data_IF_809500630949
#
_entry.id   IF_809500630949
#
_cell.length_a   1.000
_cell.length_b   1.000
_cell.length_c   1.000
_cell.angle_alpha   90.00
_cell.angle_beta   90.00
_cell.angle_gamma   90.00
#
_symmetry.space_group_name_H-M   'P 1'
#
loop_
_entity.id
_entity.type
_entity.pdbx_description
1 polymer ?
#
# COMPACT_ATOMS: atom_id res chain seq x y z
N UNK A 1 -8.00 20.26 79.59
CA UNK A 1 -8.04 20.84 78.46
C UNK A 1 -7.28 21.88 77.30
N UNK A 2 -6.94 21.18 76.19
CA UNK A 2 -5.60 22.44 75.56
C UNK A 2 -6.86 22.90 74.55
N UNK A 3 -6.54 24.00 74.72
CA UNK A 3 -6.92 25.01 73.63
C UNK A 3 -6.22 25.26 73.02
N UNK A 4 -6.27 24.50 71.65
CA UNK A 4 -5.34 24.32 70.49
C UNK A 4 -5.29 26.01 69.81
N UNK A 5 -4.16 26.29 69.67
CA UNK A 5 -3.91 28.29 69.20
C UNK A 5 -4.42 28.63 68.08
N UNK A 6 -5.24 29.48 67.63
CA UNK A 6 -6.05 29.83 66.00
C UNK A 6 -5.18 29.66 65.04
N UNK A 7 -3.84 29.69 65.16
CA UNK A 7 -2.93 29.64 64.45
C UNK A 7 -2.33 28.10 64.26
N UNK A 8 -2.20 27.37 65.39
CA UNK A 8 -2.59 26.13 64.57
C UNK A 8 -3.70 25.11 63.94
N UNK A 9 -4.73 25.77 64.10
CA UNK A 9 -6.01 25.55 63.67
C UNK A 9 -5.95 25.83 61.88
N UNK A 10 -5.04 27.32 61.86
CA UNK A 10 -5.46 27.75 60.43
C UNK A 10 -4.09 27.40 59.58
N UNK A 11 -3.02 27.06 60.45
CA UNK A 11 -1.74 26.07 59.45
C UNK A 11 -2.32 24.83 59.24
N UNK A 12 -3.58 23.44 60.57
CA UNK A 12 -3.78 22.37 59.93
C UNK A 12 -5.04 22.26 58.64
N UNK A 13 -5.28 23.60 58.87
CA UNK A 13 -6.31 23.69 57.97
C UNK A 13 -5.82 24.17 56.56
N UNK A 14 -4.46 24.64 56.08
CA UNK A 14 -3.77 25.10 55.32
C UNK A 14 -3.26 23.91 54.85
N UNK A 15 -2.65 22.60 55.57
CA UNK A 15 -1.82 21.69 55.65
C UNK A 15 -3.13 20.78 54.72
N UNK A 16 -4.46 20.51 55.25
CA UNK A 16 -5.51 19.35 55.09
C UNK A 16 -5.97 20.26 53.32
N UNK A 17 -5.81 21.71 53.16
CA UNK A 17 -6.35 22.15 51.68
C UNK A 17 -5.19 21.70 50.84
N UNK A 18 -3.93 21.58 51.00
CA UNK A 18 -2.35 21.53 49.93
C UNK A 18 -2.09 19.69 50.16
N UNK A 19 -2.94 19.01 50.95
CA UNK A 19 -2.92 17.98 50.92
C UNK A 19 -3.87 17.17 49.80
N UNK A 20 -4.72 18.06 50.24
CA UNK A 20 -6.22 17.70 49.54
C UNK A 20 -6.04 18.12 47.96
N UNK A 21 -5.56 19.30 47.30
CA UNK A 21 -4.83 19.72 46.16
C UNK A 21 -3.79 18.39 45.68
N UNK A 22 -2.70 18.59 46.41
CA UNK A 22 -1.88 17.13 45.98
C UNK A 22 -2.36 15.87 45.34
N UNK A 23 -3.33 15.17 46.35
CA UNK A 23 -4.23 14.36 46.05
C UNK A 23 -5.01 14.29 44.50
N UNK A 24 -5.84 15.02 44.36
CA UNK A 24 -6.47 15.54 43.48
C UNK A 24 -5.80 15.20 42.43
N UNK A 25 -4.57 15.86 41.91
CA UNK A 25 -3.58 16.41 41.21
C UNK A 25 -2.91 14.98 40.83
N UNK A 26 -2.69 13.96 42.23
CA UNK A 26 -2.02 12.74 41.41
C UNK A 26 -3.24 11.74 40.84
N UNK A 27 -4.54 12.09 41.76
CA UNK A 27 -5.32 11.25 41.05
C UNK A 27 -5.78 11.92 39.55
N UNK A 28 -5.82 13.05 38.88
CA UNK A 28 -5.83 13.52 37.82
C UNK A 28 -4.26 13.16 36.65
N UNK A 29 -3.26 13.01 37.18
CA UNK A 29 -2.26 12.64 36.13
C UNK A 29 -2.40 10.85 36.26
N UNK A 30 -3.01 10.36 37.35
CA UNK A 30 -2.92 8.65 37.21
C UNK A 30 -4.32 8.47 36.20
N UNK A 31 -5.28 9.54 35.98
CA UNK A 31 -6.60 9.42 35.09
C UNK A 31 -6.18 9.46 33.85
N UNK A 32 -5.33 10.65 33.23
CA UNK A 32 -4.65 10.84 32.39
C UNK A 32 -3.95 10.02 31.96
N UNK A 33 -2.64 9.08 32.41
CA UNK A 33 -2.22 8.36 32.03
C UNK A 33 -2.79 6.92 31.62
N UNK A 34 -4.01 6.60 32.65
CA UNK A 34 -4.84 5.81 32.36
C UNK A 34 -5.73 5.83 31.08
N UNK A 35 -6.44 7.55 31.21
CA UNK A 35 -6.97 7.45 29.89
C UNK A 35 -5.87 7.02 28.20
N UNK A 36 -4.82 7.61 28.14
CA UNK A 36 -3.83 7.45 27.27
C UNK A 36 -3.19 6.21 27.23
N UNK A 37 -3.16 5.31 28.31
CA UNK A 37 -2.93 3.95 28.27
C UNK A 37 -3.93 2.74 27.30
N UNK A 38 -5.31 3.42 28.02
CA UNK A 38 -6.37 2.59 27.41
C UNK A 38 -7.40 3.16 25.72
N UNK A 39 -6.87 4.48 25.32
CA UNK A 39 -6.67 4.77 23.91
C UNK A 39 -5.62 4.28 22.91
N UNK A 40 -4.10 3.98 23.56
CA UNK A 40 -3.48 3.57 23.21
C UNK A 40 -3.68 1.98 22.73
N UNK A 41 -5.10 1.63 21.96
CA UNK A 41 -5.17 0.38 21.15
C UNK A 41 -4.94 0.44 19.38
N UNK A 42 -3.88 0.45 19.41
CA UNK A 42 -3.77 -0.80 18.12
C UNK A 42 -3.49 -1.91 17.63
N UNK A 43 -5.17 -2.34 18.46
CA UNK A 43 -5.45 -3.98 17.74
C UNK A 43 -5.39 -3.80 16.47
N UNK A 44 -4.05 -4.80 16.16
CA UNK A 44 -4.06 -4.80 14.69
C UNK A 44 -4.14 -6.50 14.03
N UNK A 45 -5.17 -6.60 13.43
CA UNK A 45 -5.61 -8.04 13.40
C UNK A 45 -4.24 -8.65 13.06
N UNK A 46 -4.17 -9.94 13.67
CA UNK A 46 -2.89 -10.67 13.85
C UNK A 46 -2.48 -11.54 12.58
N UNK A 47 -3.55 -11.68 11.19
CA UNK A 47 -2.82 -12.31 10.28
C UNK A 47 -2.82 -10.92 9.08
N UNK A 48 -3.57 -10.44 9.12
CA UNK A 48 -3.72 -9.24 7.76
C UNK A 48 -2.39 -8.00 8.45
N UNK A 49 -2.45 -7.59 9.25
CA UNK A 49 -1.66 -6.67 9.94
C UNK A 49 -2.41 -4.98 10.18
N UNK A 50 -3.18 -5.35 9.62
CA UNK A 50 -4.35 -4.19 9.56
C UNK A 50 -5.12 -3.69 10.62
N UNK A 51 -5.05 -2.44 10.69
CA UNK A 51 -6.07 -1.77 11.86
C UNK A 51 -7.39 -2.27 12.14
N UNK A 52 -8.10 -2.13 13.23
CA UNK A 52 -9.05 -3.00 13.53
C UNK A 52 -10.34 -2.15 12.82
N UNK A 53 -10.39 -0.94 12.89
CA UNK A 53 -11.61 0.27 11.32
C UNK A 53 -11.16 -0.20 10.37
N UNK A 54 -10.12 -1.31 9.56
CA UNK A 54 -9.44 -1.00 8.22
C UNK A 54 -8.38 -0.59 7.80
N UNK A 55 -7.88 -0.23 6.38
CA UNK A 55 -7.21 -0.07 5.87
C UNK A 55 -7.08 1.25 5.73
N UNK A 56 -6.05 2.14 6.24
CA UNK A 56 -6.59 4.08 5.90
C UNK A 56 -5.86 4.48 4.47
N UNK A 57 -5.69 3.36 3.47
CA UNK A 57 -5.35 3.76 2.13
C UNK A 57 -5.02 2.30 1.28
N UNK A 58 -4.57 2.19 0.31
CA UNK A 58 -4.16 0.93 -0.54
C UNK A 58 -3.10 1.30 -1.18
N UNK A 59 -2.05 1.15 -1.44
CA UNK A 59 -1.32 0.43 -2.47
C UNK A 59 -1.18 -1.20 -3.46
N UNK A 60 -1.22 -0.74 -4.50
CA UNK A 60 -1.59 -1.99 -5.09
C UNK A 60 -0.02 -2.09 -6.39
N UNK A 61 0.46 -3.07 -6.22
CA UNK A 61 1.80 -3.39 -6.66
C UNK A 61 1.23 -4.62 -8.29
N UNK A 62 1.03 -4.12 -9.38
CA UNK A 62 0.87 -5.27 -10.17
C UNK A 62 2.11 -5.60 -11.55
N UNK A 63 2.92 -6.26 -10.82
CA UNK A 63 3.98 -7.44 -11.82
C UNK A 63 3.73 -7.88 -12.96
N UNK A 64 3.97 -7.59 -13.89
CA UNK A 64 4.08 -8.25 -15.35
C UNK A 64 5.50 -9.45 -15.32
N UNK A 65 4.51 -10.72 -15.47
CA UNK A 65 5.66 -12.21 -15.29
C UNK A 65 5.46 -12.33 -16.71
N UNK A 66 4.95 -12.42 -17.55
CA UNK A 66 4.79 -12.30 -19.37
C UNK A 66 5.66 -13.22 -19.58
N UNK A 67 6.67 -12.34 -19.56
CA UNK A 67 8.16 -12.20 -20.00
C UNK A 67 9.28 -12.33 -18.86
N UNK A 68 10.07 -13.02 -19.16
CA UNK A 68 11.46 -13.35 -17.91
C UNK A 68 12.06 -11.93 -17.98
N UNK A 69 12.29 -11.28 -16.96
CA UNK A 69 13.19 -10.18 -16.38
C UNK A 69 13.98 -10.17 -16.57
N UNK A 70 15.34 -9.32 -17.31
CA UNK A 70 16.80 -9.49 -17.90
C UNK A 70 17.41 -9.44 -15.79
N UNK A 71 18.73 -10.03 -15.65
CA UNK A 71 19.34 -9.58 -14.25
C UNK A 71 19.05 -8.18 -13.68
N UNK A 72 19.62 -7.26 -14.78
CA UNK A 72 19.33 -6.21 -14.34
C UNK A 72 17.84 -5.61 -13.82
N UNK A 73 16.60 -5.83 -14.65
CA UNK A 73 15.61 -5.64 -14.29
C UNK A 73 15.05 -6.54 -13.12
N UNK A 74 15.66 -7.46 -12.72
CA UNK A 74 15.61 -8.24 -11.48
C UNK A 74 15.93 -7.53 -10.41
N UNK A 75 16.92 -6.85 -10.17
CA UNK A 75 17.86 -6.02 -9.40
C UNK A 75 17.34 -4.54 -8.95
N UNK A 76 16.62 -4.10 -10.11
CA UNK A 76 15.83 -2.89 -10.25
C UNK A 76 14.76 -3.06 -9.85
N UNK A 77 14.01 -4.64 -10.13
CA UNK A 77 12.74 -4.40 -8.99
C UNK A 77 13.10 -4.82 -7.38
N UNK A 78 14.07 -5.77 -7.34
CA UNK A 78 13.96 -5.59 -5.81
C UNK A 78 14.54 -4.20 -4.79
N UNK A 79 15.66 -3.13 -5.90
CA UNK A 79 15.52 -2.19 -4.93
C UNK A 79 14.06 -1.14 -4.35
N UNK A 80 13.29 -1.32 -6.01
CA UNK A 80 12.22 -0.75 -5.84
C UNK A 80 10.94 -1.19 -5.19
N UNK A 81 10.49 -2.28 -4.73
CA UNK A 81 10.20 -2.89 -4.10
C UNK A 81 10.77 -2.64 -2.74
N UNK A 82 11.80 -2.46 -2.50
CA UNK A 82 11.94 -2.59 -1.23
C UNK A 82 11.83 -0.39 -0.40
N UNK A 83 12.39 -0.06 -1.64
CA UNK A 83 11.83 1.56 -1.81
C UNK A 83 10.43 2.12 -1.11
N UNK A 84 9.18 1.18 -1.88
CA UNK A 84 8.17 0.96 -1.77
C UNK A 84 7.62 0.69 -0.65
N UNK A 85 7.99 -0.66 -0.05
CA UNK A 85 7.77 -0.69 1.41
C UNK A 85 7.92 -0.10 2.25
N UNK A 86 9.64 -0.32 2.47
CA UNK A 86 10.04 0.91 3.49
C UNK A 86 10.16 2.18 3.36
N UNK A 87 9.70 3.39 2.03
CA UNK A 87 9.85 4.31 2.57
C UNK A 87 8.84 5.35 2.01
N UNK A 88 7.53 4.61 0.82
CA UNK A 88 6.90 5.29 0.14
C UNK A 88 5.65 4.44 0.99
N UNK A 89 5.29 3.34 1.41
CA UNK A 89 4.03 2.90 1.89
C UNK A 89 3.93 3.25 3.67
N UNK A 90 2.88 4.54 4.19
CA UNK A 90 2.60 4.67 4.95
C UNK A 90 1.60 3.59 6.07
N UNK A 91 1.84 4.20 7.57
CA UNK A 91 1.70 3.32 8.62
C UNK A 91 0.08 3.04 7.99
N UNK A 92 -0.62 1.90 8.66
CA UNK A 92 -2.10 1.46 8.23
C UNK A 92 -2.55 1.34 6.82
N UNK A 93 -1.39 1.68 5.72
CA UNK A 93 -2.13 1.40 4.43
C UNK A 93 -1.71 -0.26 3.70
N UNK A 94 -3.06 -0.53 2.95
CA UNK A 94 -2.62 -2.11 2.86
C UNK A 94 -1.86 -1.82 1.72
N UNK A 95 -1.52 -3.15 1.29
CA UNK A 95 0.12 -3.50 0.26
C UNK A 95 -0.35 -4.60 -0.14
N UNK A 96 -1.26 -5.03 -1.80
CA UNK A 96 -1.44 -5.68 -2.65
C UNK A 96 -0.92 -6.03 -3.43
N UNK A 97 -0.41 -7.33 -3.22
CA UNK A 97 0.70 -7.25 -4.85
C UNK A 97 -0.37 -8.50 -5.25
N UNK A 98 -0.13 -7.97 -7.00
CA UNK A 98 -0.60 -8.86 -7.71
C UNK A 98 0.47 -9.17 -8.89
N UNK A 99 0.20 -10.49 -9.43
CA UNK A 99 1.17 -10.69 -10.63
C UNK A 99 0.45 -11.23 -12.17
N UNK A 100 0.68 -10.48 -13.17
CA UNK A 100 0.09 -10.77 -14.62
C UNK A 100 0.58 -11.99 -14.79
N UNK A 101 -0.24 -12.96 -15.55
CA UNK A 101 0.96 -14.01 -16.39
C UNK A 101 -0.19 -14.80 -17.66
N UNK A 102 -0.02 -15.78 -18.34
CA UNK A 102 -0.75 -16.17 -19.34
C UNK A 102 -2.10 -16.15 -19.46
N UNK A 103 -2.60 -16.76 -17.87
CA UNK A 103 -4.02 -17.31 -17.24
C UNK A 103 -4.09 -16.18 -16.08
N UNK A 104 -5.18 -14.96 -16.51
CA UNK A 104 -5.04 -14.32 -15.35
C UNK A 104 -5.66 -14.36 -14.72
N UNK A 105 -6.86 -15.69 -14.84
CA UNK A 105 -7.39 -15.93 -14.07
C UNK A 105 -7.30 -16.69 -12.70
N UNK A 106 -5.76 -17.35 -12.64
CA UNK A 106 -5.45 -18.07 -11.93
C UNK A 106 -4.44 -16.94 -10.65
N UNK A 107 -4.48 -16.08 -11.70
CA UNK A 107 -3.69 -14.78 -10.61
C UNK A 107 -5.01 -13.92 -10.03
N UNK A 108 -6.17 -13.95 -9.82
CA UNK A 108 -7.15 -13.52 -9.61
C UNK A 108 -7.22 -12.50 -8.10
N UNK A 109 -6.21 -13.34 -7.37
CA UNK A 109 -5.88 -13.45 -5.82
C UNK A 109 -4.42 -12.36 -6.12
N UNK A 110 -4.20 -11.48 -5.07
CA UNK A 110 -3.64 -11.26 -4.59
C UNK A 110 -1.85 -12.34 -4.07
N UNK A 111 -0.65 -12.37 -4.37
CA UNK A 111 -0.09 -12.82 -4.06
C UNK A 111 0.75 -12.63 -1.79
N UNK A 112 0.32 -11.35 -2.36
CA UNK A 112 0.45 -10.67 -0.64
C UNK A 112 -0.55 -9.82 -0.58
N UNK A 113 -1.00 -9.59 0.62
CA UNK A 113 -1.94 -8.74 0.88
C UNK A 113 -2.40 -8.32 2.90
N UNK A 114 -1.31 -7.56 2.82
CA UNK A 114 -0.92 -7.11 4.21
C UNK A 114 -0.92 -6.25 4.71
N UNK A 115 -1.50 -4.98 5.65
CA UNK A 115 -1.26 -3.90 6.00
C UNK A 115 0.20 -3.47 6.70
N UNK A 116 0.87 -2.33 6.47
CA UNK A 116 1.85 -1.67 6.86
C UNK A 116 1.74 -1.88 8.61
N UNK A 117 1.94 -2.36 9.50
CA UNK A 117 1.89 -2.14 10.59
C UNK A 117 2.73 -1.14 11.51
N UNK A 118 3.48 -0.41 10.94
CA UNK A 118 4.54 0.54 11.36
C UNK A 118 5.75 0.34 11.91
N UNK A 119 6.59 0.96 11.85
CA UNK A 119 8.39 0.63 11.97
C UNK A 119 8.63 1.35 13.94
N UNK A 120 7.68 1.86 14.18
CA UNK A 120 7.42 2.58 15.35
C UNK A 120 8.36 3.45 15.75
N UNK A 121 8.77 4.19 14.08
CA UNK A 121 9.73 5.26 14.69
C UNK A 121 9.50 6.86 15.12
N UNK A 122 7.97 6.81 14.98
CA UNK A 122 7.16 7.54 15.42
C UNK A 122 6.61 7.85 16.71
N UNK A 123 6.88 6.42 17.24
CA UNK A 123 6.52 6.75 18.82
C UNK A 123 7.82 6.65 19.37
N UNK A 124 7.29 7.12 20.65
CA UNK A 124 8.52 8.13 21.56
C UNK A 124 9.50 6.67 21.90
N UNK A 125 10.72 6.88 21.85
CA UNK A 125 12.08 5.69 22.43
C UNK A 125 12.16 5.18 23.56
N UNK A 126 11.00 5.34 23.99
CA UNK A 126 11.44 4.79 25.86
C UNK A 126 10.44 3.67 25.96
N UNK A 127 9.75 3.00 25.48
CA UNK A 127 8.99 2.25 25.20
C UNK A 127 8.91 0.96 24.72
N UNK A 128 9.12 -0.33 25.11
CA UNK A 128 9.53 -1.86 25.17
C UNK A 128 8.72 -1.96 23.92
N UNK A 129 7.67 -1.45 23.30
CA UNK A 129 6.58 -1.45 22.54
C UNK A 129 7.57 -0.90 20.90
N UNK A 130 8.36 -0.52 20.83
CA UNK A 130 9.33 0.03 19.65
C UNK A 130 9.94 -1.50 18.61
N UNK A 131 10.75 -2.00 20.08
CA UNK A 131 11.52 -3.32 19.57
C UNK A 131 10.22 -4.57 19.28
N UNK A 132 9.27 -4.71 19.97
CA UNK A 132 7.94 -5.39 19.48
C UNK A 132 7.37 -4.81 18.27
N UNK A 133 7.23 -3.65 17.83
CA UNK A 133 6.80 -2.73 16.41
C UNK A 133 7.47 -3.28 15.45
N UNK A 134 9.11 -3.24 15.76
CA UNK A 134 9.97 -3.13 14.61
C UNK A 134 10.17 -4.90 14.51
N UNK A 135 10.16 -5.64 15.54
CA UNK A 135 10.28 -7.25 15.07
C UNK A 135 9.04 -7.48 14.47
N UNK A 136 7.55 -7.06 14.64
CA UNK A 136 6.74 -7.32 13.92
C UNK A 136 6.58 -7.06 12.36
N UNK A 137 6.96 -5.53 12.39
CA UNK A 137 7.22 -5.13 11.18
C UNK A 137 8.50 -5.86 9.68
N UNK A 138 9.72 -6.16 10.59
CA UNK A 138 10.14 -7.22 9.51
C UNK A 138 10.37 -8.78 9.65
N UNK A 139 9.21 -9.27 10.59
CA UNK A 139 9.18 -10.83 10.47
C UNK A 139 7.80 -11.23 10.02
N UNK A 140 6.90 -10.18 10.18
CA UNK A 140 5.24 -10.35 10.00
C UNK A 140 4.69 -9.44 8.50
N UNK A 141 5.46 -8.59 8.51
CA UNK A 141 5.34 -7.37 7.09
C UNK A 141 6.50 -7.84 5.75
N UNK A 142 7.67 -8.11 6.31
CA UNK A 142 9.04 -7.13 5.47
C UNK A 142 9.32 -8.61 4.43
N UNK A 143 9.41 -9.79 5.99
CA UNK A 143 10.23 -11.00 5.23
C UNK A 143 9.06 -11.96 4.50
N UNK A 144 8.08 -11.92 4.76
CA UNK A 144 6.94 -12.75 4.04
C UNK A 144 6.69 -11.58 2.33
N UNK A 145 6.76 -10.80 2.57
CA UNK A 145 6.74 -9.98 1.42
C UNK A 145 7.69 -9.84 0.26
N UNK A 146 8.61 -9.78 0.85
CA UNK A 146 10.25 -10.09 -0.09
C UNK A 146 10.36 -11.06 -0.19
N UNK A 147 9.83 -12.66 -0.06
CA UNK A 147 10.28 -13.89 0.12
C UNK A 147 8.80 -13.80 -1.02
N UNK A 148 7.89 -13.78 -1.42
CA UNK A 148 6.61 -14.19 -1.87
C UNK A 148 7.07 -13.08 -3.37
N UNK A 149 7.85 -12.25 -3.35
CA UNK A 149 8.35 -11.24 -4.16
C UNK A 149 9.61 -11.85 -5.49
N UNK A 150 10.17 -13.18 -4.28
CA UNK A 150 10.99 -13.65 -5.69
C UNK A 150 10.72 -14.94 -6.92
N UNK A 151 8.56 -14.78 -6.26
CA UNK A 151 7.86 -15.74 -7.05
C UNK A 151 7.33 -15.10 -8.36
N UNK A 152 7.89 -13.57 -7.98
CA UNK A 152 7.07 -12.74 -9.59
C UNK A 152 8.24 -12.49 -10.52
N UNK A 153 9.43 -12.67 -9.76
CA UNK A 153 11.19 -12.74 -10.84
C UNK A 153 11.14 -14.01 -11.53
N UNK A 154 10.36 -15.01 -11.62
CA UNK A 154 10.72 -16.59 -11.87
C UNK A 154 9.93 -16.45 -13.19
N UNK A 155 9.76 -16.15 -13.96
CA UNK A 155 8.72 -16.09 -14.98
C UNK A 155 9.38 -17.11 -16.27
N UNK A 156 8.19 -17.77 -16.61
CA UNK A 156 8.75 -18.50 -17.87
C UNK A 156 8.04 -17.45 -19.05
N UNK A 157 8.04 -17.38 -20.32
CA UNK A 157 7.79 -17.08 -21.40
C UNK A 157 6.42 -17.09 -21.89
N UNK A 158 5.24 -16.17 -21.54
CA UNK A 158 4.01 -16.39 -22.15
C UNK A 158 3.66 -16.13 -24.03
N UNK A 159 2.44 -16.80 -24.49
CA UNK A 159 2.37 -16.59 -25.42
C UNK A 159 1.49 -15.24 -25.52
N UNK A 160 0.63 -15.23 -24.24
CA UNK A 160 -0.30 -14.14 -24.04
C UNK A 160 -0.08 -13.18 -22.86
N UNK A 161 0.10 -11.89 -23.14
CA UNK A 161 0.14 -11.01 -22.11
C UNK A 161 -1.37 -9.94 -21.62
N UNK A 162 -2.74 -10.52 -21.32
CA UNK A 162 -3.96 -9.99 -21.23
C UNK A 162 -3.65 -8.93 -19.88
N UNK A 163 -3.27 -7.89 -20.18
CA UNK A 163 -2.74 -6.77 -19.14
C UNK A 163 -4.01 -5.79 -18.87
N UNK A 164 -5.24 -5.84 -19.96
CA UNK A 164 -6.48 -5.05 -19.62
C UNK A 164 -7.58 -5.90 -18.61
N UNK A 165 -7.20 -6.97 -19.25
CA UNK A 165 -7.83 -7.97 -17.96
C UNK A 165 -7.78 -8.03 -16.61
N UNK A 166 -5.91 -7.88 -16.62
CA UNK A 166 -5.76 -8.20 -15.15
C UNK A 166 -5.75 -6.71 -14.03
N UNK A 167 -5.77 -5.52 -15.47
CA UNK A 167 -6.22 -4.48 -14.39
C UNK A 167 -7.62 -4.02 -14.02
N UNK A 168 -8.57 -5.16 -14.86
CA UNK A 168 -9.94 -4.82 -14.40
C UNK A 168 -9.99 -5.58 -13.23
N UNK A 169 -9.47 -6.64 -13.26
CA UNK A 169 -9.14 -7.91 -11.83
C UNK A 169 -8.96 -6.96 -10.63
N UNK A 170 -7.90 -6.31 -10.68
CA UNK A 170 -7.24 -5.61 -9.78
C UNK A 170 -8.32 -4.26 -9.42
N UNK A 171 -8.52 -3.78 -10.31
CA UNK A 171 -9.93 -2.95 -9.67
C UNK A 171 -10.87 -3.46 -9.09
N UNK A 172 -11.22 -4.75 -9.28
CA UNK A 172 -12.79 -5.52 -8.61
C UNK A 172 -11.69 -6.25 -7.13
N UNK A 173 -10.57 -7.21 -7.61
CA UNK A 173 -10.29 -7.55 -6.66
C UNK A 173 -9.41 -7.49 -5.37
N UNK A 174 -9.19 -6.51 -5.98
CA UNK A 174 -8.08 -4.66 -5.41
C UNK A 174 -9.19 -3.87 -4.37
N UNK A 175 -8.88 -2.93 -5.90
CA UNK A 175 -9.67 -2.06 -4.80
C UNK A 175 -11.36 -1.81 -4.69
N UNK A 176 -11.87 -2.51 -5.20
CA UNK A 176 -13.63 -2.68 -4.63
C UNK A 176 -13.62 -3.28 -3.73
N UNK A 177 -13.34 -4.41 -3.29
CA UNK A 177 -13.05 -5.89 -2.40
C UNK A 177 -13.13 -5.24 -0.94
N UNK A 178 -12.12 -4.42 -0.52
CA UNK A 178 -11.76 -3.54 0.22
C UNK A 178 -12.13 -2.21 0.25
N UNK A 179 -13.19 -1.40 -0.68
CA UNK A 179 -13.38 -0.32 -0.68
C UNK A 179 -12.82 0.61 0.03
N UNK A 180 -11.73 1.19 0.01
CA UNK A 180 -10.91 1.65 1.09
C UNK A 180 -10.96 3.27 0.54
N UNK A 181 -11.30 3.84 1.92
CA UNK A 181 -11.90 5.55 1.51
C UNK A 181 -10.58 6.41 1.50
N UNK A 182 -9.53 6.27 2.26
CA UNK A 182 -8.42 7.29 1.52
C UNK A 182 -8.15 6.93 0.37
N UNK A 183 -6.16 7.17 0.20
CA UNK A 183 -5.45 6.83 -1.15
C UNK A 183 -5.59 5.58 -1.17
N UNK A 184 -5.92 5.72 -2.95
CA UNK A 184 -5.27 4.48 -3.53
C UNK A 184 -4.16 4.53 -4.97
N UNK A 185 -3.69 3.87 -4.98
CA UNK A 185 -2.41 3.75 -5.71
C UNK A 185 -1.88 2.49 -6.55
N UNK A 186 -1.93 2.63 -7.80
CA UNK A 186 -1.68 1.37 -8.21
C UNK A 186 -0.60 1.65 -8.90
N UNK A 187 0.33 0.85 -8.57
CA UNK A 187 2.06 1.07 -9.17
C UNK A 187 1.99 -0.44 -10.12
N UNK A 188 2.50 -0.39 -11.04
CA UNK A 188 2.42 -0.99 -12.68
C UNK A 188 4.12 -1.25 -12.87
N UNK A 189 4.49 -2.66 -12.70
CA UNK A 189 6.01 -2.90 -13.09
C UNK A 189 5.50 -3.68 -14.54
N UNK A 190 5.49 -3.13 -15.80
CA UNK A 190 5.44 -3.94 -17.17
C UNK A 190 6.12 -3.36 -18.03
N UNK A 191 5.90 -4.25 -18.98
CA UNK A 191 6.45 -3.91 -20.59
C UNK A 191 5.17 -2.62 -21.37
N UNK A 192 3.86 -2.89 -20.81
CA UNK A 192 2.61 -2.52 -20.89
C UNK A 192 2.56 -3.26 -22.42
N UNK A 193 2.61 -3.79 -23.40
CA UNK A 193 2.25 -4.67 -24.09
C UNK A 193 1.86 -5.77 -24.57
N UNK A 194 -0.03 -4.94 -24.26
CA UNK A 194 -0.69 -5.89 -24.32
C UNK A 194 -0.80 -6.88 -25.76
N UNK A 195 -1.13 -7.67 -25.64
CA UNK A 195 -1.01 -9.10 -26.17
C UNK A 195 -2.08 -10.46 -25.88
N UNK A 196 -3.30 -10.44 -26.70
CA UNK A 196 -4.48 -11.47 -26.57
C UNK A 196 -4.59 -11.69 -28.49
N UNK A 197 -5.40 -12.66 -28.36
CA UNK A 197 -5.54 -13.15 -29.93
C UNK A 197 -6.75 -12.13 -30.41
N UNK A 198 -7.47 -11.31 -29.42
CA UNK A 198 -9.00 -9.87 -29.51
C UNK A 198 -7.97 -8.55 -29.84
N UNK A 199 -6.47 -7.98 -29.08
CA UNK A 199 -5.83 -6.98 -29.23
C UNK A 199 -4.75 -6.94 -28.88
N UNK A 200 -3.75 -6.90 -30.12
CA UNK A 200 -1.98 -6.68 -30.05
C UNK A 200 -1.52 -5.89 -30.48
N UNK A 201 -0.99 -5.31 -29.17
CA UNK A 201 0.38 -4.00 -29.41
C UNK A 201 1.49 -4.33 -30.04
N UNK A 202 2.21 -5.62 -30.30
CA UNK A 202 3.09 -5.81 -31.28
C UNK A 202 2.54 -5.55 -33.23
N UNK A 203 1.61 -5.98 -32.85
CA UNK A 203 1.33 -6.21 -34.85
C UNK A 203 0.29 -4.97 -35.08
N UNK A 204 -0.58 -4.34 -34.35
CA UNK A 204 -1.37 -3.12 -34.74
C UNK A 204 -0.50 -1.79 -34.58
N UNK A 205 -0.93 -1.22 -35.43
CA UNK A 205 -1.00 0.18 -35.16
C UNK A 205 -1.77 0.39 -34.24
N UNK A 206 -1.72 1.25 -32.71
CA UNK A 206 -2.36 1.28 -31.70
C UNK A 206 -2.88 2.90 -31.82
N UNK A 207 -3.73 3.74 -31.38
CA UNK A 207 -4.24 4.43 -31.29
C UNK A 207 -5.84 4.72 -29.63
N UNK A 208 -5.53 5.68 -29.20
CA UNK A 208 -6.63 5.53 -27.91
C UNK A 208 -8.26 5.21 -28.00
N UNK A 209 -8.01 6.55 -29.60
CA UNK A 209 -9.52 7.37 -29.94
C UNK A 209 -10.03 5.73 -30.38
N UNK A 210 -9.77 5.11 -31.35
CA UNK A 210 -9.69 3.96 -32.57
C UNK A 210 -10.15 2.89 -31.23
N UNK A 211 -9.40 2.32 -30.55
CA UNK A 211 -9.11 1.27 -29.06
C UNK A 211 -10.83 1.53 -28.49
N UNK A 212 -10.81 2.69 -27.99
CA UNK A 212 -11.83 2.84 -26.82
C UNK A 212 -13.30 2.59 -27.32
N UNK A 213 -13.33 3.07 -29.08
CA UNK A 213 -14.81 2.84 -29.58
C UNK A 213 -14.34 1.20 -30.23
N UNK A 214 -13.60 0.82 -30.43
CA UNK A 214 -14.18 -0.78 -30.76
C UNK A 214 -14.46 -1.93 -29.50
N UNK A 215 -15.19 -3.21 -30.06
CA UNK A 215 -15.79 -4.06 -29.07
C UNK A 215 -14.94 -4.32 -28.39
N UNK A 216 -13.22 -4.48 -28.37
CA UNK A 216 -12.52 -4.98 -27.63
C UNK A 216 -12.73 -3.75 -26.18
N UNK A 217 -12.11 -2.68 -26.79
CA UNK A 217 -11.57 -1.62 -25.47
C UNK A 217 -12.76 -1.47 -25.01
N UNK A 218 -14.38 -1.32 -25.92
CA UNK A 218 -15.45 -1.37 -24.51
C UNK A 218 -15.68 -2.28 -23.71
N UNK A 219 -15.25 -3.58 -24.15
CA UNK A 219 -14.83 -4.69 -22.78
C UNK A 219 -13.97 -4.33 -22.12
N UNK A 220 -13.07 -3.73 -22.34
CA UNK A 220 -12.13 -3.69 -21.35
C UNK A 220 -11.93 -2.04 -20.71
N UNK A 221 -13.22 -1.56 -20.33
CA UNK A 221 -13.82 -0.20 -19.72
C UNK A 221 -13.46 -0.62 -18.29
N UNK A 222 -13.33 -0.10 -17.27
CA UNK A 222 -13.53 -0.05 -15.82
C UNK A 222 -13.31 1.05 -15.31
N UNK A 223 -13.57 1.24 -14.02
CA UNK A 223 -13.91 2.26 -13.31
C UNK A 223 -12.15 2.44 -11.94
N UNK A 224 -11.57 3.50 -11.96
CA UNK A 224 -10.42 3.44 -10.85
C UNK A 224 -10.40 4.68 -10.21
N UNK A 225 -11.87 5.50 -10.09
CA UNK A 225 -12.24 6.37 -9.13
C UNK A 225 -11.08 6.82 -8.49
N UNK A 226 -10.53 7.84 -8.45
CA UNK A 226 -9.60 8.45 -7.27
C UNK A 226 -8.42 7.24 -6.92
N UNK A 227 -7.68 6.88 -8.00
CA UNK A 227 -6.60 5.78 -7.98
C UNK A 227 -5.20 7.13 -8.88
N UNK A 228 -4.23 6.78 -8.25
CA UNK A 228 -3.35 7.23 -8.73
C UNK A 228 -2.44 6.31 -9.24
N UNK A 229 -1.83 6.34 -11.05
CA UNK A 229 -1.13 5.71 -11.44
C UNK A 229 0.40 5.91 -11.58
N UNK A 230 1.13 4.96 -11.01
CA UNK A 230 2.70 5.07 -11.36
C UNK A 230 3.05 4.09 -12.06
N UNK A 231 3.51 4.51 -13.62
CA UNK A 231 3.95 3.58 -14.42
C UNK A 231 5.66 3.11 -14.66
N UNK A 232 6.17 1.87 -14.26
CA UNK A 232 7.18 1.41 -14.52
C UNK A 232 7.43 0.70 -15.50
N UNK A 233 8.19 0.51 -16.54
CA UNK A 233 8.41 0.56 -17.92
C UNK A 233 9.34 -0.58 -18.26
N UNK A 234 9.21 -1.58 -18.16
CA UNK A 234 10.06 -2.73 -18.48
C UNK A 234 10.62 -2.51 -20.07
N UNK A 235 11.65 -1.97 -20.58
CA UNK A 235 12.28 -1.88 -22.02
C UNK A 235 12.38 -2.61 -22.82
N UNK A 236 11.43 -4.38 -22.68
CA UNK A 236 11.22 -5.23 -23.43
C UNK A 236 11.65 -4.78 -24.87
N UNK A 237 10.90 -3.86 -25.73
CA UNK A 237 10.90 -3.61 -26.97
C UNK A 237 10.66 -2.05 -27.32
N UNK A 238 11.91 -1.27 -27.49
CA UNK A 238 11.98 0.06 -27.35
C UNK A 238 10.98 0.68 -28.50
N UNK A 239 11.20 -0.04 -29.95
CA UNK A 239 10.47 0.54 -30.65
C UNK A 239 9.20 0.52 -30.75
N UNK A 240 8.23 -0.42 -29.83
CA UNK A 240 7.07 0.14 -29.84
C UNK A 240 6.68 0.93 -28.59
N UNK A 241 7.59 0.83 -27.67
CA UNK A 241 7.56 1.17 -26.27
C UNK A 241 7.95 2.92 -25.96
N UNK A 242 7.21 3.65 -27.68
CA UNK A 242 7.54 4.96 -27.40
C UNK A 242 6.71 6.05 -26.84
N UNK A 243 6.89 7.24 -26.95
CA UNK A 243 5.92 8.19 -26.48
C UNK A 243 4.65 8.20 -26.52
N UNK A 244 4.50 7.61 -28.13
CA UNK A 244 2.88 7.16 -28.42
C UNK A 244 2.16 6.36 -27.48
N UNK A 245 3.32 5.15 -27.56
CA UNK A 245 2.40 4.24 -26.25
C UNK A 245 2.09 4.48 -24.79
N UNK A 246 2.76 5.41 -24.36
CA UNK A 246 2.94 5.92 -22.51
C UNK A 246 1.98 6.60 -23.20
N UNK A 247 1.41 7.70 -23.41
CA UNK A 247 0.26 8.59 -24.17
C UNK A 247 -1.37 7.41 -24.54
N UNK A 248 -0.70 6.08 -25.08
CA UNK A 248 -2.07 5.19 -25.06
C UNK A 248 -2.62 4.85 -23.47
N UNK A 249 -1.52 5.04 -22.62
CA UNK A 249 -2.13 4.10 -21.36
C UNK A 249 -2.46 5.14 -20.29
N UNK A 250 -1.94 6.25 -20.81
CA UNK A 250 -2.36 7.77 -20.18
C UNK A 250 -4.15 8.12 -20.05
N UNK A 251 -3.94 7.94 -21.51
CA UNK A 251 -5.76 8.16 -21.99
C UNK A 251 -6.43 7.02 -21.30
N UNK A 252 -6.05 5.77 -21.50
CA UNK A 252 -6.71 4.73 -21.01
C UNK A 252 -6.98 5.05 -19.50
N UNK A 253 -6.32 5.31 -18.74
CA UNK A 253 -5.97 5.43 -16.65
C UNK A 253 -7.16 6.45 -16.86
N UNK A 254 -7.25 7.67 -17.67
CA UNK A 254 -7.53 8.91 -17.40
C UNK A 254 -8.91 8.91 -17.82
N UNK A 255 -9.30 8.00 -18.90
CA UNK A 255 -10.80 7.72 -19.49
C UNK A 255 -11.28 6.72 -18.42
N UNK A 256 -10.83 5.71 -17.71
CA UNK A 256 -10.83 5.20 -16.27
C UNK A 256 -10.94 5.85 -14.89
N UNK A 257 -10.99 7.29 -15.04
CA UNK A 257 -11.06 7.87 -13.84
C UNK A 257 -9.95 7.85 -12.83
N UNK A 258 -8.79 7.04 -13.18
CA UNK A 258 -7.36 7.38 -12.49
C UNK A 258 -6.73 8.99 -13.15
N UNK A 259 -5.53 8.78 -12.31
CA UNK A 259 -4.66 9.80 -12.84
C UNK A 259 -2.97 8.67 -12.79
N UNK A 260 -2.30 9.07 -14.07
CA UNK A 260 -1.37 8.72 -14.29
C UNK A 260 -0.32 9.96 -13.49
N UNK A 261 0.40 9.88 -12.63
CA UNK A 261 1.43 10.31 -11.81
C UNK A 261 3.11 10.45 -11.96
N UNK A 262 3.20 9.16 -12.65
CA UNK A 262 4.52 9.02 -12.76
C UNK A 262 5.06 7.83 -13.60
N UNK A 263 5.80 7.99 -14.80
CA UNK A 263 5.98 7.19 -15.56
C UNK A 263 7.69 7.44 -15.64
N UNK A 264 8.24 5.88 -15.44
CA UNK A 264 9.62 6.16 -15.65
C UNK A 264 10.15 4.58 -15.97
N UNK A 265 11.04 4.67 -16.97
CA UNK A 265 11.63 3.42 -16.96
C UNK A 265 12.20 2.66 -16.10
N UNK A 266 11.91 0.92 -15.99
CA UNK A 266 12.74 0.72 -14.70
C UNK A 266 14.09 -0.08 -15.77
N UNK A 267 15.55 0.45 -15.35
CA UNK A 267 16.71 0.31 -15.59
C UNK A 267 16.85 -0.79 -16.33
N UNK A 268 17.64 -1.19 -17.55
CA UNK A 268 17.62 -2.57 -17.82
C UNK A 268 17.72 -2.39 -19.60
#
# INVERSE_FOLDING_TARGET
MARISIREKKQRRSHMLWGSAALLMALFIVGLAAYFLVTAKDDLNSETLCPSEGPLGHYILLVDKTDPLSFIQKEAFQVELESIVRHKLPEGYLFSVFSLGENFQNNAKPLVELCNPGDGKEKSHWTTTVSILQKQYQEKFLTPLLQKSEELVSAKHAKESPIFEMIQLVSINGFQKHAVKGEKKLIIMSDMLHNTSQFNMYKSKFDFEDFAVSPYGKKSQLELSNVSVELYYLMNTPSLQTRKHALFWEQFFNNSGARVVAIRPLGG
#
